data_IF_110153493108
#
_entry.id   IF_110153493108
#
_cell.length_a   1.000
_cell.length_b   1.000
_cell.length_c   1.000
_cell.angle_alpha   90.00
_cell.angle_beta   90.00
_cell.angle_gamma   90.00
#
_symmetry.space_group_name_H-M   'P 1'
#
loop_
_entity.id
_entity.type
_entity.pdbx_description
1 polymer ?
#
# COMPACT_ATOMS: atom_id res chain seq x y z
N UNK A 1 -65.92 47.34 62.70
CA UNK A 1 -65.53 45.97 62.53
C UNK A 1 -65.57 45.17 61.33
N UNK A 2 -64.38 45.33 60.15
CA UNK A 2 -64.80 44.70 59.09
C UNK A 2 -63.84 43.41 59.00
N UNK A 3 -64.63 42.54 58.91
CA UNK A 3 -64.24 41.22 58.50
C UNK A 3 -63.57 40.97 56.73
N UNK A 4 -62.16 41.03 56.73
CA UNK A 4 -61.95 40.39 55.08
C UNK A 4 -61.20 38.86 55.27
N UNK A 5 -62.32 38.31 54.77
CA UNK A 5 -62.36 36.98 54.36
C UNK A 5 -61.28 36.32 53.45
N UNK A 6 -60.17 35.87 54.10
CA UNK A 6 -59.04 35.09 52.81
C UNK A 6 -60.02 34.02 51.91
N UNK A 7 -59.76 34.28 50.63
CA UNK A 7 -59.90 33.31 49.82
C UNK A 7 -59.18 32.67 49.49
N UNK A 8 -58.64 31.61 50.06
CA UNK A 8 -57.59 30.61 49.52
C UNK A 8 -57.43 30.58 48.53
N UNK A 9 -56.99 30.47 47.38
CA UNK A 9 -56.61 29.96 46.02
C UNK A 9 -56.40 28.39 46.20
N UNK A 10 -57.91 27.74 45.50
CA UNK A 10 -57.98 26.13 45.03
C UNK A 10 -56.78 26.61 44.50
N UNK A 11 -55.68 25.74 44.22
CA UNK A 11 -54.58 24.82 43.87
C UNK A 11 -54.23 23.91 42.93
N UNK A 12 -55.64 22.90 43.19
CA UNK A 12 -55.47 21.55 43.08
C UNK A 12 -55.57 21.28 41.72
N UNK A 13 -56.17 22.04 40.58
CA UNK A 13 -55.73 22.08 39.31
C UNK A 13 -54.93 22.22 38.31
N UNK A 14 -53.50 22.73 38.68
CA UNK A 14 -52.37 23.30 38.60
C UNK A 14 -51.64 22.51 37.43
N UNK A 15 -51.79 21.10 37.63
CA UNK A 15 -50.76 19.83 36.79
C UNK A 15 -52.04 18.92 36.21
N UNK A 16 -53.01 19.34 35.63
CA UNK A 16 -54.02 18.02 35.10
C UNK A 16 -53.51 17.96 33.76
N UNK A 17 -53.26 19.08 33.23
CA UNK A 17 -52.18 18.68 31.91
C UNK A 17 -51.09 17.91 31.84
N UNK A 18 -50.47 17.87 33.21
CA UNK A 18 -48.89 17.03 33.15
C UNK A 18 -49.65 15.23 33.67
N UNK A 19 -50.57 15.29 34.46
CA UNK A 19 -51.47 14.39 34.67
C UNK A 19 -51.92 13.65 33.34
N UNK A 20 -52.35 13.92 32.52
CA UNK A 20 -53.10 13.72 31.34
C UNK A 20 -51.94 13.47 30.47
N UNK A 21 -50.84 14.05 31.01
CA UNK A 21 -49.86 13.45 29.49
C UNK A 21 -48.97 12.33 29.94
N UNK A 22 -48.90 12.69 31.13
CA UNK A 22 -48.17 11.00 32.26
C UNK A 22 -48.80 10.05 31.68
N UNK A 23 -50.29 10.19 31.63
CA UNK A 23 -51.37 9.35 31.89
C UNK A 23 -51.50 8.46 30.35
N UNK A 24 -51.35 9.33 29.01
CA UNK A 24 -51.08 9.02 27.99
C UNK A 24 -49.67 8.12 27.25
N UNK A 25 -49.19 9.07 28.07
CA UNK A 25 -47.32 8.29 28.29
C UNK A 25 -47.36 7.17 28.77
N UNK A 26 -47.85 6.64 29.39
CA UNK A 26 -48.07 5.53 30.13
C UNK A 26 -49.24 4.41 29.20
N UNK A 27 -49.87 5.15 28.88
CA UNK A 27 -50.60 4.12 27.58
C UNK A 27 -49.88 3.96 26.18
N UNK A 28 -49.15 4.82 26.04
CA UNK A 28 -48.77 3.95 24.84
C UNK A 28 -47.81 3.03 24.69
N UNK A 29 -48.02 1.44 23.82
CA UNK A 29 -47.72 0.54 23.69
C UNK A 29 -46.61 0.84 23.69
N UNK A 30 -45.76 -0.51 24.68
CA UNK A 30 -44.35 -0.51 24.76
C UNK A 30 -43.89 -1.12 23.50
N UNK A 31 -42.74 -0.14 23.07
CA UNK A 31 -42.00 -0.36 21.50
C UNK A 31 -41.95 -1.59 21.78
N UNK A 32 -41.11 -2.55 20.40
CA UNK A 32 -41.11 -3.93 20.17
C UNK A 32 -40.23 -4.27 20.81
N UNK A 33 -39.35 -4.38 21.69
CA UNK A 33 -37.98 -4.57 21.88
C UNK A 33 -37.38 -6.02 21.47
N UNK A 34 -36.41 -5.62 20.37
CA UNK A 34 -35.31 -6.48 19.74
C UNK A 34 -35.03 -7.57 20.57
N UNK A 35 -35.21 -9.09 19.27
CA UNK A 35 -34.89 -10.08 20.35
C UNK A 35 -33.52 -9.76 20.87
N UNK A 36 -32.83 -10.49 21.76
CA UNK A 36 -31.06 -10.14 22.12
C UNK A 36 -30.86 -10.94 20.90
N UNK A 37 -29.80 -10.55 19.91
CA UNK A 37 -29.10 -11.62 19.05
C UNK A 37 -28.45 -12.77 19.74
N UNK A 38 -28.59 -14.10 18.79
CA UNK A 38 -28.55 -15.42 19.50
C UNK A 38 -27.37 -15.46 19.10
N UNK A 39 -26.31 -15.72 20.28
CA UNK A 39 -24.87 -16.28 20.22
C UNK A 39 -24.66 -17.22 19.00
N UNK A 40 -23.41 -16.18 18.08
CA UNK A 40 -23.36 -17.92 17.18
C UNK A 40 -21.79 -18.48 18.17
N UNK A 41 -21.97 -19.45 18.56
CA UNK A 41 -20.57 -20.05 18.96
C UNK A 41 -19.86 -20.23 17.82
N UNK A 42 -18.05 -19.14 17.96
CA UNK A 42 -17.71 -19.10 17.05
C UNK A 42 -16.59 -20.80 17.20
N UNK A 43 -16.41 -21.42 15.88
CA UNK A 43 -15.46 -22.84 15.84
C UNK A 43 -14.34 -22.58 16.83
N UNK A 44 -13.94 -23.50 17.96
CA UNK A 44 -12.77 -22.63 18.82
C UNK A 44 -11.10 -23.12 17.66
N UNK A 45 -10.33 -21.97 17.32
CA UNK A 45 -9.63 -22.45 16.49
C UNK A 45 -8.51 -23.66 16.76
N UNK A 46 -8.69 -24.45 16.49
CA UNK A 46 -7.19 -25.34 16.49
C UNK A 46 -6.38 -25.23 16.14
N UNK A 47 -4.69 -25.01 16.65
CA UNK A 47 -3.81 -24.70 16.76
C UNK A 47 -2.91 -25.89 15.64
N UNK A 48 -3.04 -25.96 14.31
CA UNK A 48 -2.54 -27.52 12.93
C UNK A 48 -1.82 -26.37 13.07
N UNK A 49 -0.46 -25.91 13.43
CA UNK A 49 0.58 -25.13 12.67
C UNK A 49 2.01 -25.92 13.56
N UNK A 50 1.67 -27.50 14.62
CA UNK A 50 2.29 -27.44 15.45
C UNK A 50 3.87 -28.49 14.73
N UNK A 51 3.12 -29.19 13.00
CA UNK A 51 4.61 -29.45 12.27
C UNK A 51 5.10 -28.43 11.48
N UNK A 52 4.62 -27.33 11.72
CA UNK A 52 5.84 -26.32 10.93
C UNK A 52 6.30 -25.71 11.60
N UNK A 53 7.67 -25.06 10.67
CA UNK A 53 8.79 -24.53 11.62
C UNK A 53 8.26 -23.74 12.26
N UNK A 54 9.18 -23.36 13.55
CA UNK A 54 8.90 -22.30 14.10
C UNK A 54 9.55 -20.84 13.60
N UNK A 55 8.71 -19.78 13.79
CA UNK A 55 9.05 -18.61 13.54
C UNK A 55 10.61 -18.21 14.19
N UNK A 56 10.88 -18.68 15.41
CA UNK A 56 11.86 -18.01 16.29
C UNK A 56 13.22 -19.36 15.96
N UNK A 57 12.90 -20.25 15.15
CA UNK A 57 14.35 -21.34 14.46
C UNK A 57 15.24 -19.77 13.81
N UNK A 58 16.34 -19.63 14.01
CA UNK A 58 17.47 -19.28 12.85
C UNK A 58 16.85 -19.58 11.74
N UNK A 59 16.89 -18.75 10.44
CA UNK A 59 16.60 -19.13 8.87
C UNK A 59 17.56 -20.24 9.04
N UNK A 60 17.05 -21.07 8.11
CA UNK A 60 18.11 -22.45 7.60
C UNK A 60 18.89 -21.84 6.41
N UNK A 61 19.82 -21.50 6.15
CA UNK A 61 21.12 -21.27 5.20
C UNK A 61 19.96 -22.59 3.98
N UNK A 62 18.89 -21.57 3.93
CA UNK A 62 18.95 -21.94 2.40
C UNK A 62 20.23 -21.93 1.57
N UNK A 63 21.20 -22.48 1.45
CA UNK A 63 21.95 -22.63 0.21
C UNK A 63 21.28 -22.35 -1.14
N UNK A 64 21.27 -20.65 -1.65
CA UNK A 64 20.85 -20.72 -2.73
C UNK A 64 21.28 -21.19 -3.60
N UNK A 65 21.21 -22.87 -4.02
CA UNK A 65 21.60 -23.78 -5.13
C UNK A 65 21.66 -22.90 -6.34
N UNK A 66 20.45 -21.79 -6.38
CA UNK A 66 20.47 -20.95 -7.02
C UNK A 66 20.97 -19.94 -7.32
N UNK A 67 22.24 -19.42 -6.66
CA UNK A 67 22.97 -18.38 -6.76
C UNK A 67 23.31 -18.86 -8.23
N UNK A 68 22.91 -18.01 -9.25
CA UNK A 68 23.33 -18.05 -10.63
C UNK A 68 24.58 -17.45 -10.25
N UNK A 69 25.43 -18.60 -10.41
CA UNK A 69 27.26 -18.26 -10.77
C UNK A 69 27.06 -17.08 -11.29
N UNK A 70 28.18 -15.55 -10.57
CA UNK A 70 28.79 -14.59 -11.69
C UNK A 70 29.25 -15.49 -12.80
N UNK A 71 29.50 -14.50 -14.12
CA UNK A 71 30.37 -15.13 -15.18
C UNK A 71 31.58 -13.92 -15.60
N UNK A 72 32.77 -14.27 -15.38
CA UNK A 72 33.64 -13.65 -15.28
C UNK A 72 33.65 -13.20 -17.29
N UNK A 73 32.71 -13.59 -17.78
CA UNK A 73 32.41 -13.01 -19.60
C UNK A 73 31.85 -11.47 -18.92
N UNK A 74 31.12 -10.94 -18.19
CA UNK A 74 30.27 -9.84 -17.85
C UNK A 74 30.86 -9.21 -17.41
N UNK A 75 31.52 -8.10 -17.22
CA UNK A 75 32.38 -7.04 -16.53
C UNK A 75 31.83 -5.71 -16.56
N UNK A 76 31.54 -5.15 -16.05
CA UNK A 76 31.12 -3.19 -16.44
C UNK A 76 32.19 -2.70 -17.17
N UNK A 77 32.24 -1.98 -17.83
CA UNK A 77 33.25 -1.29 -18.36
C UNK A 77 33.86 0.25 -18.22
N UNK A 78 35.05 0.03 -17.29
CA UNK A 78 35.38 1.00 -16.58
C UNK A 78 35.76 2.10 -17.26
N UNK A 79 36.52 1.94 -18.91
CA UNK A 79 36.32 3.46 -19.48
C UNK A 79 35.39 3.72 -20.03
N UNK A 80 33.70 3.53 -19.93
CA UNK A 80 32.97 4.11 -20.42
C UNK A 80 32.65 5.62 -19.61
N UNK A 81 32.62 6.28 -20.26
CA UNK A 81 31.99 8.05 -19.59
C UNK A 81 30.44 7.52 -19.11
N UNK A 82 30.44 7.53 -17.79
CA UNK A 82 29.02 7.15 -17.47
C UNK A 82 27.90 8.55 -17.76
N UNK A 83 26.20 8.11 -17.94
CA UNK A 83 25.44 9.03 -17.75
C UNK A 83 24.77 9.31 -16.70
N UNK A 84 24.28 10.82 -16.86
CA UNK A 84 23.87 11.26 -15.57
C UNK A 84 22.32 10.86 -15.04
N UNK A 85 21.85 9.79 -15.31
CA UNK A 85 20.89 8.48 -14.48
C UNK A 85 22.10 7.66 -13.80
N UNK A 86 23.07 7.37 -14.17
CA UNK A 86 24.03 5.85 -13.57
C UNK A 86 24.72 6.77 -12.08
N UNK A 87 24.19 7.98 -11.60
CA UNK A 87 24.43 8.43 -10.31
C UNK A 87 23.14 8.24 -9.14
N UNK A 88 21.87 7.72 -9.65
CA UNK A 88 20.96 7.24 -9.49
C UNK A 88 20.56 5.76 -8.65
N UNK A 89 20.25 5.50 -7.96
CA UNK A 89 19.47 3.79 -7.93
C UNK A 89 18.36 3.73 -9.07
N UNK A 90 18.10 2.75 -9.67
CA UNK A 90 16.86 2.44 -10.36
C UNK A 90 15.61 2.81 -9.63
N UNK A 91 15.57 2.50 -8.13
CA UNK A 91 13.96 2.69 -7.33
C UNK A 91 13.67 3.72 -7.98
N UNK A 92 14.61 5.04 -7.91
CA UNK A 92 14.17 6.12 -7.83
C UNK A 92 13.07 6.60 -9.03
N UNK A 93 13.48 6.13 -10.35
CA UNK A 93 12.72 5.92 -11.38
C UNK A 93 11.55 5.37 -11.56
N UNK A 94 10.65 6.39 -11.87
CA UNK A 94 9.21 5.95 -12.20
C UNK A 94 8.98 6.32 -13.77
N UNK A 95 8.21 4.77 -14.49
CA UNK A 95 7.90 5.07 -15.93
C UNK A 95 6.35 5.99 -15.69
N UNK A 96 6.24 7.36 -16.58
CA UNK A 96 5.16 8.50 -16.71
C UNK A 96 4.72 7.74 -18.30
N UNK A 97 5.34 7.25 -19.35
CA UNK A 97 5.07 7.30 -20.22
C UNK A 97 6.06 6.87 -21.30
N UNK A 98 5.36 6.78 -22.78
CA UNK A 98 5.95 6.81 -24.02
C UNK A 98 6.04 8.11 -24.85
N UNK A 99 7.09 7.82 -25.70
CA UNK A 99 7.06 8.56 -26.74
C UNK A 99 7.60 7.84 -28.11
N UNK A 100 6.98 7.62 -28.81
CA UNK A 100 7.06 7.03 -30.39
C UNK A 100 7.20 8.23 -31.40
N UNK A 101 8.75 8.23 -31.92
CA UNK A 101 9.02 8.52 -33.08
C UNK A 101 9.58 7.95 -34.32
N UNK A 102 9.86 8.71 -35.49
CA UNK A 102 10.42 7.68 -36.53
C UNK A 102 12.16 7.53 -36.04
N UNK A 103 12.69 7.66 -35.23
CA UNK A 103 14.09 7.48 -34.50
C UNK A 103 13.20 6.36 -33.30
N UNK A 104 12.67 5.93 -33.05
CA UNK A 104 12.29 4.55 -32.17
C UNK A 104 11.13 5.26 -31.44
N UNK A 105 11.73 3.93 -30.13
CA UNK A 105 10.15 4.30 -29.15
C UNK A 105 11.55 4.93 -27.85
N UNK A 106 10.89 5.48 -27.43
CA UNK A 106 11.32 6.30 -26.15
C UNK A 106 10.87 6.40 -24.95
N UNK A 107 11.35 5.68 -23.50
CA UNK A 107 10.23 6.23 -22.06
C UNK A 107 10.47 7.00 -21.82
N UNK A 108 9.94 7.86 -20.68
CA UNK A 108 10.34 8.61 -20.04
C UNK A 108 9.83 8.17 -18.46
N UNK A 109 11.03 8.41 -17.84
CA UNK A 109 11.04 8.36 -16.57
C UNK A 109 11.33 9.58 -16.10
N UNK A 110 10.67 9.68 -14.69
CA UNK A 110 10.37 10.44 -13.11
C UNK A 110 11.36 10.11 -12.22
N UNK A 111 12.30 10.97 -12.30
CA UNK A 111 13.63 10.67 -11.13
C UNK A 111 14.69 11.28 -11.41
N UNK A 112 15.14 11.38 -10.46
CA UNK A 112 16.52 12.82 -10.03
C UNK A 112 16.51 14.07 -10.50
N UNK A 113 15.05 14.29 -9.99
CA UNK A 113 14.70 15.35 -10.09
C UNK A 113 13.91 16.46 -11.27
N UNK A 114 13.92 15.33 -12.27
CA UNK A 114 13.01 15.57 -13.49
C UNK A 114 12.31 14.88 -14.38
N UNK A 115 11.67 15.07 -15.56
CA UNK A 115 11.57 14.00 -16.33
C UNK A 115 12.79 13.76 -17.24
N UNK A 116 12.91 12.23 -17.88
CA UNK A 116 14.12 12.42 -18.35
C UNK A 116 13.41 11.14 -19.63
N UNK A 117 14.06 11.44 -20.77
CA UNK A 117 14.08 10.66 -21.91
C UNK A 117 15.16 9.46 -21.79
N UNK A 118 14.34 8.33 -22.31
CA UNK A 118 15.57 7.37 -22.31
C UNK A 118 15.69 6.91 -23.39
N UNK A 119 16.59 5.87 -24.09
CA UNK A 119 16.39 5.36 -25.38
C UNK A 119 16.77 3.35 -24.77
N UNK A 120 16.27 2.42 -25.83
CA UNK A 120 17.26 1.17 -25.79
C UNK A 120 18.79 1.33 -26.15
N UNK A 121 19.86 1.16 -24.89
CA UNK A 121 20.95 1.27 -25.37
C UNK A 121 21.50 2.18 -24.40
N UNK A 122 20.76 3.10 -23.82
CA UNK A 122 20.73 3.84 -22.53
C UNK A 122 21.36 3.39 -21.28
N UNK A 123 22.24 3.99 -20.40
CA UNK A 123 22.68 3.37 -19.03
C UNK A 123 21.47 3.95 -18.02
N UNK A 124 21.35 4.05 -16.91
CA UNK A 124 21.12 3.97 -15.84
C UNK A 124 20.83 2.78 -14.24
N UNK A 125 21.05 3.95 -13.20
CA UNK A 125 21.02 3.33 -12.50
C UNK A 125 22.96 3.27 -11.64
N UNK A 126 22.69 2.77 -10.78
CA UNK A 126 24.43 3.10 -10.45
C UNK A 126 24.98 1.69 -10.49
N UNK A 127 24.54 0.27 -11.11
CA UNK A 127 24.73 -0.73 -11.11
C UNK A 127 24.92 -1.13 -12.73
N UNK A 128 25.58 -0.27 -13.25
CA UNK A 128 25.83 0.04 -14.82
C UNK A 128 24.37 -0.68 -15.56
N UNK A 129 23.36 -0.13 -15.31
CA UNK A 129 22.25 -0.85 -16.42
C UNK A 129 21.46 -0.26 -17.11
N UNK A 130 21.92 -1.57 -18.49
CA UNK A 130 20.97 -0.95 -19.68
C UNK A 130 20.25 -1.15 -20.14
N UNK A 131 19.33 -0.47 -20.73
CA UNK A 131 18.53 -0.49 -21.18
C UNK A 131 17.81 -1.50 -22.38
N UNK A 132 17.34 -2.74 -22.07
CA UNK A 132 17.59 -3.65 -23.24
C UNK A 132 16.21 -3.78 -24.31
N UNK A 133 14.86 -3.51 -23.57
CA UNK A 133 13.77 -3.05 -24.19
C UNK A 133 12.92 -1.88 -23.36
N UNK A 134 11.76 -1.52 -24.21
CA UNK A 134 11.23 -0.70 -24.06
C UNK A 134 9.62 -0.54 -24.78
N UNK A 135 8.91 -0.98 -23.81
CA UNK A 135 7.18 -1.29 -24.43
C UNK A 135 6.64 -0.37 -23.83
N UNK A 136 5.09 0.00 -24.01
CA UNK A 136 4.57 0.70 -23.95
C UNK A 136 4.06 1.07 -22.53
N UNK A 137 4.15 -0.55 -21.12
CA UNK A 137 4.09 -0.50 -20.55
C UNK A 137 5.27 -0.48 -18.99
N UNK A 138 6.65 -0.73 -19.64
CA UNK A 138 7.63 -0.99 -18.82
C UNK A 138 8.74 -1.28 -19.87
N UNK A 139 10.26 -0.50 -18.91
CA UNK A 139 11.33 -0.38 -19.62
C UNK A 139 11.58 -1.75 -18.86
N UNK A 140 12.55 -1.86 -19.77
CA UNK A 140 13.56 -3.71 -19.33
C UNK A 140 14.91 -3.16 -19.19
N UNK A 141 15.23 -3.45 -17.87
CA UNK A 141 16.80 -3.16 -17.96
C UNK A 141 17.43 -4.24 -17.02
N UNK A 142 19.09 -4.23 -17.75
CA UNK A 142 20.10 -5.48 -17.33
C UNK A 142 21.07 -4.64 -16.48
N UNK A 143 21.42 -4.73 -15.38
CA UNK A 143 22.51 -4.22 -13.99
C UNK A 143 23.19 -5.50 -14.03
N UNK A 144 24.67 -4.52 -13.97
CA UNK A 144 25.75 -5.75 -13.78
C UNK A 144 26.07 -5.67 -12.57
N UNK A 145 26.18 -6.57 -11.25
CA UNK A 145 26.38 -6.46 -9.95
C UNK A 145 27.45 -7.74 -9.38
N UNK A 146 28.15 -7.16 -8.94
CA UNK A 146 28.90 -8.17 -8.10
C UNK A 146 28.36 -9.90 -7.30
N UNK A 147 28.32 -11.14 -7.49
CA UNK A 147 28.21 -12.28 -7.28
C UNK A 147 28.83 -12.36 -5.27
N UNK A 148 29.66 -11.33 -5.54
CA UNK A 148 30.74 -11.40 -3.96
C UNK A 148 31.75 -12.49 -3.87
N UNK A 149 32.71 -13.77 -5.31
CA UNK A 149 33.44 -14.63 -5.34
C UNK A 149 34.04 -14.01 -6.72
N UNK A 150 34.11 -12.40 -6.97
CA UNK A 150 35.18 -11.86 -7.57
C UNK A 150 34.19 -12.15 -9.18
N UNK A 151 33.12 -12.67 -9.52
CA UNK A 151 32.20 -12.46 -11.10
C UNK A 151 31.10 -11.56 -10.78
N UNK A 152 31.08 -11.47 -12.11
CA UNK A 152 29.73 -10.43 -12.45
C UNK A 152 28.58 -11.11 -12.34
N UNK A 153 27.27 -10.84 -12.24
CA UNK A 153 26.47 -10.96 -12.49
C UNK A 153 25.30 -10.17 -12.96
N UNK A 154 24.21 -10.84 -14.46
CA UNK A 154 23.60 -9.82 -14.87
C UNK A 154 22.30 -10.34 -14.12
N UNK A 155 21.60 -8.76 -13.78
CA UNK A 155 20.35 -9.15 -13.05
C UNK A 155 19.32 -8.39 -13.96
N UNK A 156 18.09 -8.94 -13.96
CA UNK A 156 17.23 -8.17 -15.08
C UNK A 156 16.69 -7.33 -13.75
N UNK A 157 15.78 -6.09 -14.79
CA UNK A 157 15.00 -5.24 -13.59
C UNK A 157 13.83 -4.98 -14.79
N UNK A 158 12.86 -4.82 -14.52
CA UNK A 158 11.71 -3.77 -15.21
C UNK A 158 10.97 -2.62 -14.22
N UNK A 159 10.84 -1.72 -14.95
CA UNK A 159 9.89 -0.29 -14.25
C UNK A 159 9.16 -0.38 -15.00
N UNK A 160 8.16 -0.18 -14.09
CA UNK A 160 6.62 -0.69 -14.95
C UNK A 160 5.82 0.98 -15.37
N UNK A 161 4.99 0.91 -15.88
CA UNK A 161 4.34 2.21 -16.23
C UNK A 161 3.13 2.58 -15.24
N UNK A 162 3.54 3.66 -14.36
CA UNK A 162 2.77 4.20 -12.75
C UNK A 162 1.13 4.56 -13.26
N UNK A 163 0.11 3.42 -13.54
CA UNK A 163 -1.14 4.06 -13.95
C UNK A 163 -1.38 5.35 -12.84
N UNK A 164 -2.12 6.47 -13.26
CA UNK A 164 -2.85 7.35 -12.77
C UNK A 164 -3.93 6.79 -11.84
N UNK A 165 -4.30 6.28 -11.00
CA UNK A 165 -5.34 6.57 -9.97
C UNK A 165 -5.90 8.00 -9.82
#
# INVERSE_FOLDING_TARGET
VVLIGLAGCDGDNQFDDLKQFMSDVRARPAGNIEPMPKFRPYEAFTYAASGLRSPFQPPVKVDLVNRQKGSHLVQPDPLRVKQFLEGFNVEVFEMVGTISNPSGMFALLRGAGGVHRVKVGDYLGRNDGRIVAITDSAVQIVEIVPDGEGAWLERPRSITLKERS
#
